data_IF_421839880625
#
_entry.id   IF_421839880625
#
_cell.length_a   1.000
_cell.length_b   1.000
_cell.length_c   1.000
_cell.angle_alpha   90.00
_cell.angle_beta   90.00
_cell.angle_gamma   90.00
#
_symmetry.space_group_name_H-M   'P 1'
#
loop_
_entity.id
_entity.type
_entity.pdbx_description
1 polymer ?
#
# COMPACT_ATOMS: atom_id res chain seq x y z
N UNK A 1 9.01 -0.63 14.22
CA UNK A 1 8.93 -0.35 12.10
C UNK A 1 8.78 1.42 12.19
N UNK A 2 8.88 2.26 11.26
CA UNK A 2 8.43 3.45 11.30
C UNK A 2 7.12 3.41 10.19
N UNK A 3 6.77 4.36 10.46
CA UNK A 3 5.49 4.86 9.07
C UNK A 3 6.67 4.88 7.77
N UNK A 4 7.15 5.62 7.44
CA UNK A 4 8.20 5.71 6.29
C UNK A 4 8.73 4.24 5.70
N UNK A 5 8.88 3.13 6.41
CA UNK A 5 9.56 2.17 5.88
C UNK A 5 7.93 0.95 5.81
N UNK A 6 6.96 1.21 6.29
CA UNK A 6 5.53 0.61 5.97
C UNK A 6 5.39 0.79 4.61
N UNK A 7 5.10 2.16 4.41
CA UNK A 7 5.01 2.87 3.32
C UNK A 7 5.85 2.76 1.95
N UNK A 8 7.23 2.05 2.10
CA UNK A 8 8.24 2.27 1.45
C UNK A 8 8.04 0.54 0.83
N UNK A 9 8.02 -0.46 2.12
CA UNK A 9 7.59 -2.10 1.46
C UNK A 9 6.10 -2.46 0.79
N UNK A 10 5.17 -1.15 0.90
CA UNK A 10 3.98 -0.93 0.71
C UNK A 10 4.11 -0.94 -0.82
N UNK A 11 4.92 0.16 -1.23
CA UNK A 11 5.22 0.50 -2.52
C UNK A 11 5.82 -0.52 -3.19
N UNK A 12 6.79 -1.32 -2.73
CA UNK A 12 7.56 -2.30 -3.66
C UNK A 12 6.62 -3.57 -3.47
N UNK A 13 5.91 -3.95 -2.81
CA UNK A 13 4.69 -4.94 -3.39
C UNK A 13 3.86 -4.50 -4.03
N UNK A 14 2.94 -3.37 -4.35
CA UNK A 14 2.68 -2.62 -5.01
C UNK A 14 3.36 -2.70 -6.27
N UNK A 15 4.13 -2.54 -6.83
CA UNK A 15 5.48 -2.58 -8.04
C UNK A 15 5.29 -3.59 -8.52
N UNK A 16 5.96 -5.05 -7.70
CA UNK A 16 6.03 -6.00 -8.21
C UNK A 16 4.44 -6.50 -8.63
N UNK A 17 3.54 -6.22 -8.13
CA UNK A 17 2.12 -7.13 -8.74
C UNK A 17 1.88 -6.49 -9.57
N UNK A 18 2.08 -5.01 -10.02
CA UNK A 18 1.78 -4.49 -11.27
C UNK A 18 3.08 -4.94 -12.50
N UNK A 19 4.02 -5.62 -12.30
CA UNK A 19 4.97 -6.01 -12.94
C UNK A 19 5.64 -7.36 -13.53
N UNK A 20 4.92 -8.01 -12.09
CA UNK A 20 4.63 -9.38 -12.08
C UNK A 20 3.41 -9.93 -12.88
N UNK A 21 2.13 -9.73 -12.84
CA UNK A 21 1.18 -10.29 -13.47
C UNK A 21 0.77 -9.67 -14.26
N UNK A 22 1.00 -10.45 -15.76
CA UNK A 22 0.72 -10.20 -16.90
C UNK A 22 -0.87 -9.86 -17.13
N UNK A 23 -1.20 -9.10 -17.71
CA UNK A 23 -2.27 -8.59 -18.26
C UNK A 23 -3.09 -7.20 -17.29
N UNK A 24 -2.80 -7.87 -15.68
CA UNK A 24 -3.39 -6.50 -15.20
C UNK A 24 -3.54 -5.36 -15.59
N UNK A 25 -2.04 -4.64 -16.56
CA UNK A 25 -2.04 -3.25 -16.80
C UNK A 25 -3.08 -2.96 -17.67
N UNK A 26 -3.39 -4.35 -18.79
CA UNK A 26 -4.70 -3.80 -19.57
C UNK A 26 -5.73 -3.56 -18.95
N UNK A 27 -6.24 -4.42 -18.55
CA UNK A 27 -7.64 -3.80 -17.92
C UNK A 27 -7.32 -3.33 -17.28
N UNK A 28 -6.35 -2.83 -16.20
CA UNK A 28 -6.47 -1.55 -15.38
C UNK A 28 -6.58 -0.22 -15.92
N UNK A 29 -5.88 -0.31 -17.44
CA UNK A 29 -5.43 0.97 -18.18
C UNK A 29 -7.13 1.21 -18.77
N UNK A 30 -8.17 -0.12 -18.66
CA UNK A 30 -9.33 0.20 -19.48
C UNK A 30 -10.28 0.57 -18.49
N UNK A 31 -9.77 0.58 -17.47
CA UNK A 31 -10.80 1.37 -15.90
C UNK A 31 -10.82 2.90 -15.93
N UNK A 32 -12.09 3.61 -15.87
CA UNK A 32 -12.04 4.90 -15.89
C UNK A 32 -11.26 5.16 -14.84
N UNK A 33 -11.01 6.77 -14.69
CA UNK A 33 -9.92 7.01 -13.49
C UNK A 33 -10.02 6.94 -11.89
N UNK A 34 -11.54 7.02 -11.51
CA UNK A 34 -12.25 6.89 -10.61
C UNK A 34 -12.34 5.50 -9.96
N UNK A 35 -12.61 4.37 -10.90
CA UNK A 35 -12.40 2.70 -10.72
C UNK A 35 -10.96 2.52 -10.62
N UNK A 36 -10.12 3.38 -11.24
CA UNK A 36 -8.39 2.77 -10.90
C UNK A 36 -8.05 3.58 -9.57
N UNK A 37 -8.79 4.75 -8.95
CA UNK A 37 -8.50 5.30 -7.80
C UNK A 37 -9.03 4.27 -6.78
N UNK A 38 -10.02 3.89 -6.81
CA UNK A 38 -10.89 2.89 -5.76
C UNK A 38 -10.30 1.30 -5.22
N UNK A 39 -9.61 1.26 -6.55
CA UNK A 39 -8.64 -0.37 -6.75
C UNK A 39 -7.50 0.35 -5.92
N UNK A 40 -6.69 1.27 -5.90
CA UNK A 40 -5.27 1.78 -5.69
C UNK A 40 -5.78 1.87 -3.97
N UNK A 41 -6.55 2.44 -3.46
CA UNK A 41 -6.93 2.53 -2.34
C UNK A 41 -7.18 1.30 -1.72
N UNK A 42 -8.17 0.53 -1.97
CA UNK A 42 -8.42 -1.10 -1.55
C UNK A 42 -7.26 -1.89 -1.14
N UNK A 43 -6.60 -2.06 -2.35
CA UNK A 43 -5.43 -2.37 -2.43
C UNK A 43 -3.87 -2.04 -1.38
N UNK A 44 -3.85 -0.39 -1.39
CA UNK A 44 -3.26 0.22 -0.42
C UNK A 44 -3.90 -0.55 1.55
N UNK A 45 -5.39 -0.25 1.41
CA UNK A 45 -5.70 -1.20 2.94
C UNK A 45 -5.32 -2.33 3.00
N UNK A 46 -5.49 -3.27 2.02
CA UNK A 46 -5.16 -4.61 2.11
C UNK A 46 -3.88 -4.90 2.92
N UNK A 47 -2.97 -4.23 1.62
CA UNK A 47 -1.05 -4.23 2.42
C UNK A 47 -1.04 -3.62 3.88
N UNK A 48 -1.55 -2.31 3.77
CA UNK A 48 -1.17 -1.69 5.50
C UNK A 48 -1.95 -3.11 6.32
N UNK A 49 -3.36 -3.35 6.20
CA UNK A 49 -4.18 -4.27 7.25
C UNK A 49 -3.24 -5.42 7.41
N UNK A 50 -2.81 -6.39 5.89
CA UNK A 50 -2.23 -7.30 6.40
C UNK A 50 -1.19 -7.44 6.75
N UNK A 51 0.19 -6.05 6.54
CA UNK A 51 1.16 -6.01 7.15
C UNK A 51 0.74 -6.36 8.83
N UNK A 52 0.02 -5.24 8.58
CA UNK A 52 -0.90 -4.79 10.72
C UNK A 52 -0.85 -6.30 11.39
N UNK A 53 -2.06 -7.05 10.55
CA UNK A 53 -2.57 -8.92 10.65
C UNK A 53 -1.20 -9.60 11.06
N UNK A 54 -0.43 -9.70 9.67
CA UNK A 54 1.10 -10.09 10.07
C UNK A 54 2.00 -10.00 11.04
N UNK A 55 2.24 -8.93 11.43
CA UNK A 55 3.01 -8.47 12.54
C UNK A 55 2.28 -8.96 13.90
N UNK A 56 0.73 -8.77 13.95
CA UNK A 56 0.12 -9.51 15.42
C UNK A 56 0.22 -10.74 15.18
N UNK A 57 0.50 -11.59 13.81
CA UNK A 57 0.17 -13.16 14.00
C UNK A 57 1.75 -13.57 14.56
N UNK A 58 3.04 -12.76 14.76
CA UNK A 58 4.19 -12.66 14.86
C UNK A 58 4.52 -13.81 13.80
N UNK A 59 4.29 -14.18 12.52
CA UNK A 59 5.02 -14.16 11.65
C UNK A 59 5.94 -13.42 10.73
N UNK A 60 5.65 -11.87 10.86
CA UNK A 60 6.55 -11.09 10.37
C UNK A 60 8.17 -11.10 11.39
N UNK A 61 7.96 -11.08 13.25
CA UNK A 61 8.84 -11.73 13.77
C UNK A 61 10.04 -12.60 13.44
N UNK A 62 9.37 -13.68 12.56
CA UNK A 62 9.86 -14.66 12.36
C UNK A 62 10.79 -14.58 11.27
N UNK A 63 10.05 -13.89 10.06
CA UNK A 63 10.90 -13.99 8.91
C UNK A 63 11.16 -12.71 8.40
N UNK A 64 10.93 -11.28 9.17
CA UNK A 64 11.32 -10.04 9.49
C UNK A 64 11.84 -9.43 10.01
N UNK A 65 12.43 -10.05 11.32
CA UNK A 65 12.52 -9.49 13.21
C UNK A 65 12.97 -7.83 13.00
N UNK A 66 13.45 -7.34 12.11
CA UNK A 66 14.01 -5.53 11.71
C UNK A 66 12.53 -5.16 11.47
N UNK A 67 11.71 -5.64 10.96
CA UNK A 67 10.40 -4.86 10.46
C UNK A 67 9.16 -5.34 11.33
N UNK A 68 9.21 -5.74 12.53
CA UNK A 68 7.99 -6.26 12.90
C UNK A 68 8.18 -5.32 14.50
N UNK A 69 6.85 -5.23 15.47
CA UNK A 69 6.68 -4.31 16.44
C UNK A 69 5.84 -3.17 16.28
N UNK A 70 5.27 -2.91 14.81
CA UNK A 70 4.33 -2.57 14.74
C UNK A 70 2.97 -2.75 15.88
N UNK A 71 2.71 -3.45 15.94
CA UNK A 71 1.56 -4.50 16.56
C UNK A 71 1.63 -4.28 18.21
N UNK A 72 2.83 -4.76 18.31
CA UNK A 72 3.21 -4.42 20.32
C UNK A 72 3.54 -3.06 20.92
N UNK A 73 3.31 -2.14 19.64
CA UNK A 73 3.31 -0.46 19.85
C UNK A 73 2.39 -0.53 20.76
N UNK A 74 2.19 0.75 21.75
CA UNK A 74 0.84 1.15 22.33
C UNK A 74 -0.31 1.41 21.62
N UNK A 75 0.36 2.28 20.68
CA UNK A 75 -0.37 3.08 19.36
C UNK A 75 -0.05 2.53 17.88
N UNK A 76 0.02 1.27 18.04
CA UNK A 76 0.51 0.52 16.34
C UNK A 76 -0.26 0.60 15.13
N UNK A 77 -1.74 0.64 15.81
CA UNK A 77 -2.84 0.75 14.93
C UNK A 77 -3.11 2.30 14.17
N UNK A 78 -2.54 3.02 15.32
CA UNK A 78 -2.70 4.83 14.93
C UNK A 78 -1.71 5.09 13.69
N UNK A 79 -0.29 4.01 14.05
CA UNK A 79 0.48 4.73 12.85
C UNK A 79 0.32 4.22 11.48
N UNK A 80 -0.36 2.93 11.43
CA UNK A 80 -1.14 2.23 10.16
C UNK A 80 -1.97 2.98 9.68
N UNK A 81 -2.83 3.27 10.53
CA UNK A 81 -4.05 4.44 10.01
C UNK A 81 -3.05 5.87 9.34
N UNK A 82 -2.47 6.55 10.08
CA UNK A 82 -1.40 7.94 10.04
C UNK A 82 -0.59 7.68 8.58
N UNK A 83 -0.22 6.27 8.54
CA UNK A 83 0.62 5.80 7.27
C UNK A 83 -0.53 5.78 6.21
N UNK A 84 -1.49 5.28 5.87
CA UNK A 84 -2.40 4.96 5.27
C UNK A 84 -3.26 6.34 4.48
N UNK A 85 -3.87 7.19 5.34
CA UNK A 85 -3.92 8.62 5.26
C UNK A 85 -2.70 8.96 4.37
N UNK A 86 -1.83 9.32 4.88
CA UNK A 86 -0.42 10.10 3.96
C UNK A 86 -0.38 9.34 2.58
N UNK A 87 -0.64 7.99 2.52
CA UNK A 87 -0.29 7.35 1.35
C UNK A 87 -1.47 7.78 0.36
N UNK A 88 -2.41 7.57 0.57
CA UNK A 88 -3.90 8.48 0.15
C UNK A 88 -3.65 9.92 -0.83
N UNK A 89 -3.07 10.66 0.56
CA UNK A 89 -2.58 12.00 0.26
C UNK A 89 -1.83 11.73 -1.26
N UNK A 90 -0.45 10.93 -0.94
CA UNK A 90 0.33 10.98 -1.95
C UNK A 90 -0.01 10.33 -3.16
N UNK A 91 -0.83 9.13 -2.99
CA UNK A 91 -1.45 8.72 -4.06
C UNK A 91 -2.65 9.69 -5.07
N UNK A 92 -3.25 10.81 -4.39
CA UNK A 92 -4.21 11.68 -5.19
C UNK A 92 -3.09 12.74 -6.12
N UNK A 93 -2.31 12.86 -4.94
CA UNK A 93 -0.97 14.24 -5.70
C UNK A 93 -0.58 13.80 -6.73
N UNK A 94 -0.11 12.45 -6.71
CA UNK A 94 0.51 11.70 -7.96
C UNK A 94 -0.19 11.70 -9.06
N UNK A 95 -1.74 11.53 -9.02
CA UNK A 95 -2.46 11.15 -9.94
C UNK A 95 -3.01 12.80 -10.69
N UNK A 96 -2.91 13.57 -9.38
CA UNK A 96 -3.06 15.27 -10.43
C UNK A 96 -2.16 15.54 -11.66
N UNK A 97 -0.84 14.92 -11.38
CA UNK A 97 0.03 15.24 -12.10
C UNK A 97 0.40 14.21 -13.43
N UNK A 98 0.19 13.15 -12.93
CA UNK A 98 0.44 12.01 -13.96
C UNK A 98 -0.11 13.06 -15.28
N UNK A 99 0.20 12.30 -16.42
CA UNK A 99 -0.12 12.56 -17.97
C UNK A 99 -1.34 11.80 -18.47
N UNK A 100 -2.67 12.54 -18.50
CA UNK A 100 -3.50 11.81 -18.69
C UNK A 100 -3.30 11.75 -20.34
N UNK A 101 -3.75 10.41 -20.64
CA UNK A 101 -3.86 9.96 -21.99
C UNK A 101 -5.08 10.25 -22.45
N UNK A 102 -5.29 11.91 -22.97
CA UNK A 102 -7.00 12.00 -23.50
C UNK A 102 -7.09 10.83 -24.93
N UNK A 103 -7.97 10.27 -24.50
CA UNK A 103 -8.92 9.59 -25.70
C UNK A 103 -9.95 10.69 -26.24
#
# INVERSE_FOLDING_TARGET
MNAELLSGVAGVILSLLFSYLPGLNKRYEALSGDAKRLIMLGMLALVAGGMYALDCSGILIKIAPNVAGICSATDGWVEVVKAFIFAMIANQSTYSISPKTTK
#
